data_IF_010732798273
#
_entry.id   IF_010732798273
#
_cell.length_a   1.000
_cell.length_b   1.000
_cell.length_c   1.000
_cell.angle_alpha   90.00
_cell.angle_beta   90.00
_cell.angle_gamma   90.00
#
_symmetry.space_group_name_H-M   'P 1'
#
loop_
_entity.id
_entity.type
_entity.pdbx_description
1 polymer ?
#
# COMPACT_ATOMS: atom_id res chain seq x y z
N UNK A 1 32.27 17.31 -0.10
CA UNK A 1 31.86 16.88 -0.48
C UNK A 1 30.05 16.69 -0.26
N UNK A 2 29.52 16.92 -1.38
CA UNK A 2 27.64 17.09 -1.50
C UNK A 2 27.47 15.43 -1.00
N UNK A 3 26.35 15.30 -0.10
CA UNK A 3 25.68 14.13 0.25
C UNK A 3 25.25 13.37 -0.50
N UNK A 4 25.03 12.35 -1.11
CA UNK A 4 23.89 11.92 -2.70
C UNK A 4 23.20 12.12 -1.37
N UNK A 5 22.08 12.92 -1.64
CA UNK A 5 20.98 12.57 -1.15
C UNK A 5 20.10 11.60 -1.20
N UNK A 6 19.74 10.52 -0.42
CA UNK A 6 19.79 8.76 -1.17
C UNK A 6 17.85 9.78 -0.97
N UNK A 7 17.29 9.02 -2.50
CA UNK A 7 16.16 9.10 -2.90
C UNK A 7 15.16 8.45 -2.31
N UNK A 8 14.19 9.15 -1.97
CA UNK A 8 12.93 7.92 -1.55
C UNK A 8 12.61 6.68 -1.72
N UNK A 9 12.15 5.76 -1.57
CA UNK A 9 11.26 4.61 -2.60
C UNK A 9 10.23 4.55 -2.84
N UNK A 10 9.73 4.72 -3.84
CA UNK A 10 8.36 5.11 -4.61
C UNK A 10 7.43 3.69 -4.64
N UNK A 11 6.68 2.95 -4.15
CA UNK A 11 5.44 1.87 -4.13
C UNK A 11 4.59 2.40 -4.89
N UNK A 12 4.00 1.93 -6.14
CA UNK A 12 2.67 2.07 -6.54
C UNK A 12 2.00 0.84 -6.51
N UNK A 13 0.85 1.23 -5.89
CA UNK A 13 -0.38 0.50 -5.90
C UNK A 13 -1.24 0.21 -6.80
N UNK A 14 -1.35 -0.92 -8.19
CA UNK A 14 -2.20 -1.23 -9.26
C UNK A 14 -2.54 -2.33 -9.37
N UNK A 15 -3.72 -2.78 -10.30
CA UNK A 15 -4.54 -3.64 -10.66
C UNK A 15 -5.33 -3.79 -12.26
N UNK A 16 -5.68 -4.70 -12.07
CA UNK A 16 -6.46 -4.55 -13.62
C UNK A 16 -7.75 -5.12 -13.58
N UNK A 17 -8.89 -4.52 -11.78
CA UNK A 17 -9.98 -4.86 -11.30
C UNK A 17 -10.03 -4.14 -10.08
N UNK A 18 -11.10 -3.45 -10.60
CA UNK A 18 -11.39 -2.89 -9.20
C UNK A 18 -11.70 -3.15 -8.12
N UNK A 19 -12.02 -3.02 -6.70
CA UNK A 19 -12.21 -3.60 -5.32
C UNK A 19 -11.47 -5.00 -5.10
N UNK A 20 -10.09 -4.92 -5.59
CA UNK A 20 -9.44 -6.05 -5.04
C UNK A 20 -8.30 -5.56 -3.94
N UNK A 21 -8.95 -4.57 -3.15
CA UNK A 21 -8.55 -3.83 -1.77
C UNK A 21 -7.01 -2.86 -2.02
N UNK A 22 -6.82 -2.29 -3.31
CA UNK A 22 -5.17 -1.27 -2.93
C UNK A 22 -5.53 -0.69 -2.60
N UNK A 23 -6.53 0.57 -1.98
CA UNK A 23 -6.87 1.50 -0.89
C UNK A 23 -6.02 0.99 0.36
N UNK A 24 -6.96 -1.07 0.68
CA UNK A 24 -6.50 -1.32 1.92
C UNK A 24 -5.17 -1.24 2.20
N UNK A 25 -4.34 -1.74 1.18
CA UNK A 25 -3.26 -2.32 1.23
C UNK A 25 -2.24 -1.30 1.85
N UNK A 26 -2.16 0.15 0.61
CA UNK A 26 -1.60 0.66 0.86
C UNK A 26 -1.65 1.71 1.47
N UNK A 27 -2.45 2.10 1.91
CA UNK A 27 -3.12 2.38 3.71
C UNK A 27 -2.36 1.90 5.04
N UNK A 28 -2.47 0.83 4.85
CA UNK A 28 -1.98 -0.32 6.06
C UNK A 28 -0.12 -0.08 5.36
N UNK A 29 -0.01 -0.13 4.07
CA UNK A 29 1.75 -0.02 4.73
C UNK A 29 2.28 1.04 4.72
N UNK A 30 1.59 2.49 4.40
CA UNK A 30 2.05 3.93 4.92
C UNK A 30 2.38 3.64 6.06
N UNK A 31 0.92 3.07 6.70
CA UNK A 31 0.85 3.15 8.12
C UNK A 31 2.01 2.39 9.43
N UNK A 32 2.25 0.67 8.22
CA UNK A 32 3.60 0.07 9.23
C UNK A 32 4.50 0.81 9.03
N UNK A 33 4.86 1.37 7.95
CA UNK A 33 6.50 1.72 7.22
C UNK A 33 6.50 3.60 8.55
N UNK A 34 5.31 4.16 8.51
CA UNK A 34 5.27 5.27 9.55
C UNK A 34 5.62 4.24 11.18
N UNK A 35 4.91 3.25 11.41
CA UNK A 35 5.04 2.54 12.87
C UNK A 35 7.22 2.22 13.09
N UNK A 36 7.15 2.20 11.65
CA UNK A 36 8.65 1.64 11.72
C UNK A 36 9.79 2.43 11.73
N UNK A 37 9.06 4.10 12.14
CA UNK A 37 9.95 5.54 12.53
C UNK A 37 10.40 5.67 10.85
N UNK A 38 10.25 5.44 9.29
CA UNK A 38 10.17 6.47 8.37
C UNK A 38 9.32 7.11 8.48
N UNK A 39 9.20 8.25 7.49
CA UNK A 39 8.94 9.62 6.85
C UNK A 39 8.08 9.36 5.58
N UNK A 40 6.63 8.81 5.61
CA UNK A 40 5.79 8.20 4.65
C UNK A 40 4.96 9.20 4.40
N UNK A 41 4.36 9.36 2.85
CA UNK A 41 3.78 10.26 2.24
C UNK A 41 2.84 8.76 1.23
N UNK A 42 1.48 8.89 1.91
CA UNK A 42 0.46 8.09 0.82
C UNK A 42 -0.13 9.50 0.26
N UNK A 43 -0.23 8.69 -1.43
CA UNK A 43 -0.39 9.90 -2.65
C UNK A 43 -2.05 8.84 -3.09
N UNK A 44 -2.92 9.58 -3.14
CA UNK A 44 -4.53 9.18 -3.66
C UNK A 44 -4.07 9.25 -5.47
N UNK A 45 -4.07 8.85 -6.21
CA UNK A 45 -4.12 8.92 -7.39
C UNK A 45 -5.11 8.30 -8.34
N UNK A 46 -6.28 7.71 -7.33
CA UNK A 46 -7.77 7.63 -7.89
C UNK A 46 -8.04 9.21 -8.15
N UNK A 47 -8.06 9.97 -8.49
CA UNK A 47 -8.02 11.62 -8.78
C UNK A 47 -10.01 11.16 -8.58
N UNK A 48 -10.66 10.91 -9.12
CA UNK A 48 -11.88 11.14 -9.66
C UNK A 48 -12.49 10.53 -8.38
N UNK A 49 -12.36 9.33 -7.70
CA UNK A 49 -13.07 8.36 -6.89
C UNK A 49 -12.37 7.79 -5.62
N UNK A 50 -11.19 8.71 -5.11
CA UNK A 50 -9.79 8.44 -4.60
C UNK A 50 -10.60 7.70 -2.95
N UNK A 51 -10.43 7.25 -2.00
CA UNK A 51 -11.29 6.79 -0.76
C UNK A 51 -9.89 7.10 0.20
N UNK A 52 -9.04 7.04 0.07
CA UNK A 52 -7.82 7.01 1.07
C UNK A 52 -8.19 8.10 2.40
N UNK A 53 -8.89 9.03 1.83
CA UNK A 53 -9.15 10.33 3.13
C UNK A 53 -9.94 9.87 3.53
N UNK A 54 -11.58 9.19 2.84
CA UNK A 54 -12.69 8.65 3.45
C UNK A 54 -12.47 7.60 4.24
N UNK A 55 -11.05 6.35 3.96
CA UNK A 55 -10.88 5.05 4.86
C UNK A 55 -10.09 5.77 6.44
N UNK A 56 -9.25 6.79 6.39
CA UNK A 56 -8.52 7.44 7.08
C UNK A 56 -9.21 8.28 7.91
N UNK A 57 -10.82 8.44 7.46
CA UNK A 57 -11.28 9.47 8.37
C UNK A 57 -10.49 11.64 8.87
N UNK A 58 -9.98 11.34 7.61
CA UNK A 58 -9.28 13.05 7.13
C UNK A 58 -10.01 13.62 7.12
N UNK A 59 -10.20 14.90 7.95
CA UNK A 59 -10.60 16.38 6.87
C UNK A 59 -9.78 16.70 5.87
N UNK A 60 -10.53 16.95 5.39
CA UNK A 60 -9.69 17.05 3.75
C UNK A 60 -9.42 19.07 3.44
N UNK A 61 -8.51 19.57 3.95
CA UNK A 61 -8.23 21.11 3.50
C UNK A 61 -6.98 21.33 2.27
N UNK A 62 -6.66 20.22 2.18
CA UNK A 62 -5.36 19.92 0.87
C UNK A 62 -5.75 18.43 -0.23
N UNK A 63 -5.35 18.69 -0.88
CA UNK A 63 -5.15 17.94 -1.84
C UNK A 63 -4.55 17.74 -3.17
N UNK A 64 -4.18 17.04 -4.06
CA UNK A 64 -3.34 16.48 -5.23
C UNK A 64 -3.44 17.93 -5.45
N UNK A 65 -4.56 18.40 -6.27
CA UNK A 65 -5.40 19.61 -7.20
C UNK A 65 -4.52 20.82 -6.39
N UNK A 66 -4.90 20.93 -4.88
CA UNK A 66 -4.40 22.35 -4.22
C UNK A 66 -2.97 22.46 -3.87
N UNK A 67 -2.04 21.13 -3.86
CA UNK A 67 -0.17 21.07 -3.77
C UNK A 67 0.32 21.56 -5.26
N UNK A 68 -0.61 20.95 -6.58
CA UNK A 68 -0.40 21.64 -8.02
C UNK A 68 -0.82 22.88 -8.28
N UNK A 69 -1.77 23.42 -7.95
CA UNK A 69 -2.05 24.40 -8.37
C UNK A 69 -1.33 25.62 -7.22
N UNK A 70 -1.15 25.45 -5.67
CA UNK A 70 0.02 26.56 -5.30
C UNK A 70 0.96 26.48 -6.17
N UNK A 71 1.93 25.08 -6.33
CA UNK A 71 3.04 25.12 -6.93
C UNK A 71 3.20 26.31 -8.34
N UNK A 72 2.18 26.16 -9.20
CA UNK A 72 1.84 27.00 -10.27
C UNK A 72 1.93 28.47 -9.88
N UNK A 73 1.32 28.93 -8.76
CA UNK A 73 1.54 30.14 -7.80
C UNK A 73 2.98 30.40 -7.85
N UNK A 74 3.26 29.87 -7.02
CA UNK A 74 4.99 29.63 -6.14
C UNK A 74 5.59 28.10 -6.80
N UNK A 75 6.43 28.02 -7.39
CA UNK A 75 7.28 27.22 -7.53
C UNK A 75 7.91 26.58 -6.36
N UNK A 76 8.49 27.87 -5.44
CA UNK A 76 9.45 27.53 -4.03
C UNK A 76 8.33 27.01 -2.90
N UNK A 77 7.01 26.94 -2.88
CA UNK A 77 6.58 26.34 -1.96
C UNK A 77 6.49 25.19 -1.34
N UNK A 78 6.59 25.17 -0.07
CA UNK A 78 7.14 23.95 0.22
C UNK A 78 5.92 22.79 0.80
N UNK A 79 5.88 21.74 -0.45
CA UNK A 79 4.49 20.80 -0.39
C UNK A 79 4.70 20.41 0.91
N UNK A 80 5.10 19.92 2.00
CA UNK A 80 4.98 20.01 3.16
C UNK A 80 3.76 20.31 4.32
N UNK A 81 3.56 22.05 3.65
CA UNK A 81 2.69 23.00 3.75
C UNK A 81 0.92 22.48 3.21
N UNK A 82 1.26 21.01 2.18
CA UNK A 82 -0.54 20.79 1.62
C UNK A 82 -0.45 19.45 1.46
N UNK A 83 0.22 18.68 2.80
CA UNK A 83 -0.36 17.33 2.69
C UNK A 83 -0.94 17.32 3.84
N UNK A 84 -2.28 16.32 4.32
CA UNK A 84 -2.83 15.89 5.59
C UNK A 84 -2.19 15.28 6.38
N UNK A 85 -2.60 15.44 7.11
CA UNK A 85 -1.12 14.48 8.41
C UNK A 85 -2.20 13.18 9.07
N UNK A 86 -2.48 11.79 9.05
CA UNK A 86 -2.93 10.87 9.52
C UNK A 86 -1.97 10.80 11.14
N UNK A 87 -2.73 11.00 12.33
CA UNK A 87 -2.17 10.07 13.33
C UNK A 87 -2.76 9.52 14.30
N UNK A 88 -2.02 8.43 14.59
CA UNK A 88 -2.73 7.06 15.51
C UNK A 88 -1.75 6.84 16.70
N UNK A 89 -1.84 7.28 17.95
CA UNK A 89 -0.78 7.33 19.10
C UNK A 89 0.11 8.27 18.79
N UNK A 90 1.34 7.68 18.64
CA UNK A 90 2.70 8.04 18.07
C UNK A 90 2.95 8.27 16.64
N UNK A 91 2.16 7.16 16.04
CA UNK A 91 2.39 7.05 14.68
C UNK A 91 1.64 8.07 14.01
N UNK A 92 2.59 8.43 12.97
CA UNK A 92 2.15 9.87 11.87
C UNK A 92 3.04 9.64 10.50
N UNK A 93 1.73 9.40 9.28
CA UNK A 93 2.35 9.80 8.60
C UNK A 93 1.58 11.22 7.23
N UNK A 94 2.17 11.39 6.21
CA UNK A 94 1.39 12.48 5.89
C UNK A 94 0.56 11.71 4.29
N UNK A 95 -0.67 12.49 3.84
CA UNK A 95 -1.54 12.24 3.26
C UNK A 95 -2.18 13.46 1.89
N UNK A 96 -1.75 12.97 0.81
CA UNK A 96 -2.11 13.52 -0.49
C UNK A 96 -3.36 13.14 -0.93
N UNK A 97 -4.90 13.49 -0.58
CA UNK A 97 -5.83 13.05 -0.50
C UNK A 97 -6.24 13.36 -2.97
N UNK A 98 -6.84 12.69 -2.81
CA UNK A 98 -7.58 12.83 -4.11
C UNK A 98 -7.93 14.17 -4.04
N UNK A 99 -8.62 14.71 -5.40
CA UNK A 99 -9.42 16.05 -5.26
C UNK A 99 -11.22 15.72 -5.00
N UNK A 100 -11.04 16.88 -4.86
CA UNK A 100 -12.33 16.68 -3.93
C UNK A 100 -13.98 16.98 -4.85
N UNK A 101 -13.23 17.52 -5.69
CA UNK A 101 -14.31 17.50 -7.07
C UNK A 101 -14.05 17.17 -8.30
N UNK A 102 -14.81 16.75 -9.48
CA UNK A 102 -14.24 16.40 -10.51
C UNK A 102 -13.17 16.67 -11.27
N UNK A 103 -13.96 18.35 -11.93
CA UNK A 103 -13.09 19.42 -12.47
C UNK A 103 -12.23 19.81 -12.21
N UNK A 104 -11.92 19.69 -10.59
CA UNK A 104 -10.10 20.03 -10.10
C UNK A 104 -9.65 18.72 -10.82
N UNK A 105 -9.89 17.31 -10.86
CA UNK A 105 -8.99 15.86 -11.74
C UNK A 105 -9.11 16.44 -12.76
N UNK A 106 -9.54 16.66 -13.83
CA UNK A 106 -9.23 17.01 -15.52
C UNK A 106 -8.46 18.22 -15.79
N UNK A 107 -7.99 18.91 -14.75
CA UNK A 107 -7.15 20.15 -14.69
C UNK A 107 -5.90 19.79 -14.27
N UNK A 108 -5.55 18.40 -14.05
CA UNK A 108 -4.21 17.78 -13.51
C UNK A 108 -3.86 17.06 -14.54
N UNK A 109 -2.47 17.81 -15.36
CA UNK A 109 -1.70 16.95 -16.07
C UNK A 109 -0.93 15.62 -15.37
N UNK A 110 -0.38 14.57 -16.29
CA UNK A 110 0.07 13.84 -15.96
C UNK A 110 1.71 14.01 -15.35
N UNK A 111 2.45 14.58 -16.30
CA UNK A 111 3.82 15.60 -15.93
C UNK A 111 3.67 16.24 -14.71
N UNK A 112 2.59 17.22 -14.35
CA UNK A 112 2.71 17.80 -13.22
C UNK A 112 2.72 16.70 -11.58
N UNK A 113 1.72 15.57 -11.88
CA UNK A 113 1.46 14.54 -11.06
C UNK A 113 2.91 13.78 -10.81
N UNK A 114 3.70 13.56 -12.12
CA UNK A 114 5.19 13.23 -11.89
C UNK A 114 6.16 13.90 -11.11
N UNK A 115 5.90 15.33 -11.53
CA UNK A 115 7.10 16.26 -10.90
C UNK A 115 6.92 15.90 -9.66
N UNK A 116 5.32 16.42 -9.21
CA UNK A 116 5.22 16.17 -7.65
C UNK A 116 5.63 15.07 -6.89
N UNK A 117 5.53 13.54 -7.32
CA UNK A 117 6.25 12.32 -6.56
C UNK A 117 7.84 12.46 -6.82
N UNK A 118 7.97 13.54 -7.86
CA UNK A 118 9.93 13.06 -7.40
C UNK A 118 10.02 14.39 -6.74
N UNK A 119 9.72 15.03 -6.46
CA UNK A 119 9.76 16.32 -5.35
C UNK A 119 9.48 15.03 -3.87
N UNK A 120 8.31 14.65 -3.80
CA UNK A 120 7.92 13.95 -2.59
C UNK A 120 8.97 13.00 -2.06
N UNK A 121 9.42 12.30 -3.19
CA UNK A 121 10.66 10.91 -3.13
C UNK A 121 12.24 11.86 -2.70
N UNK A 122 12.45 13.28 -2.38
CA UNK A 122 13.36 14.23 -1.76
C UNK A 122 12.91 14.18 -0.51
N UNK A 123 11.80 14.29 -0.03
CA UNK A 123 11.46 14.77 1.27
C UNK A 123 11.17 13.34 1.91
N UNK A 124 10.68 12.35 1.78
CA UNK A 124 10.36 11.24 2.06
C UNK A 124 11.02 10.04 1.78
N UNK A 125 11.01 8.79 3.47
CA UNK A 125 11.82 7.98 3.02
C UNK A 125 11.14 6.74 1.99
N UNK A 126 9.72 7.11 1.89
CA UNK A 126 8.65 6.33 1.05
C UNK A 126 7.88 6.64 0.93
N UNK A 127 7.42 6.78 -0.59
CA UNK A 127 6.24 7.41 -1.23
C UNK A 127 5.11 6.53 -1.60
N UNK A 128 3.91 6.25 -1.08
CA UNK A 128 3.23 4.86 -1.76
C UNK A 128 2.30 5.90 -2.78
N UNK A 129 1.78 5.21 -3.55
CA UNK A 129 1.13 5.66 -4.46
C UNK A 129 -0.10 5.02 -4.81
N UNK A 130 -1.50 5.34 -4.25
CA UNK A 130 -2.67 4.57 -4.47
C UNK A 130 -3.20 4.86 -5.98
N UNK A 131 -3.31 4.09 -6.67
CA UNK A 131 -3.83 4.16 -8.31
C UNK A 131 -5.14 3.86 -8.53
N UNK A 132 -6.35 3.85 -9.89
CA UNK A 132 -7.07 3.47 -10.29
C UNK A 132 -6.58 2.08 -11.25
N UNK A 133 -7.47 0.75 -11.81
CA UNK A 133 -7.40 -0.14 -12.03
C UNK A 133 -7.56 0.00 -13.51
N UNK A 134 -7.10 1.08 -14.30
CA UNK A 134 -6.27 0.82 -15.43
C UNK A 134 -5.02 1.49 -16.53
N UNK A 135 -4.97 1.06 -17.19
CA UNK A 135 -3.71 1.49 -18.05
C UNK A 135 -3.66 2.96 -18.73
N UNK A 136 -3.87 3.53 -17.93
CA UNK A 136 -3.73 5.47 -18.29
C UNK A 136 -2.76 6.02 -18.37
N UNK A 137 -2.58 6.91 -19.04
CA UNK A 137 -1.55 7.57 -19.05
C UNK A 137 -0.59 8.15 -17.50
N UNK A 138 -1.49 8.34 -16.43
CA UNK A 138 -0.84 8.91 -15.54
C UNK A 138 -0.48 7.67 -14.50
N UNK A 139 -1.52 6.49 -14.74
CA UNK A 139 -1.16 5.26 -14.09
C UNK A 139 0.14 4.96 -14.52
N UNK A 140 0.55 4.57 -15.80
CA UNK A 140 1.57 4.19 -17.01
C UNK A 140 2.90 5.34 -16.24
N UNK A 141 2.47 6.69 -16.19
CA UNK A 141 3.74 7.44 -15.59
C UNK A 141 4.25 7.07 -14.53
N UNK A 142 3.27 6.80 -13.56
CA UNK A 142 3.50 6.44 -11.71
C UNK A 142 4.49 4.82 -11.96
N UNK A 143 4.13 4.47 -12.47
CA UNK A 143 4.57 2.63 -13.22
C UNK A 143 6.03 2.86 -13.39
N UNK A 144 6.22 4.32 -14.20
CA UNK A 144 7.75 4.43 -14.34
C UNK A 144 8.52 4.80 -13.59
N UNK A 145 7.93 5.54 -12.94
CA UNK A 145 9.00 6.39 -11.67
C UNK A 145 8.96 5.65 -10.55
N UNK A 146 8.24 4.59 -10.13
CA UNK A 146 8.10 3.57 -9.23
C UNK A 146 9.46 2.79 -9.14
N UNK A 147 9.52 2.62 -7.96
CA UNK A 147 10.86 1.52 -7.34
C UNK A 147 10.49 0.04 -6.98
N UNK A 148 9.02 0.25 -6.50
CA UNK A 148 7.98 -1.08 -6.70
C UNK A 148 6.59 -0.61 -7.27
N UNK A 149 6.61 -1.85 -8.40
CA UNK A 149 5.24 -1.92 -8.54
C UNK A 149 4.00 -3.05 -7.83
N UNK A 150 3.71 -3.12 -7.06
CA UNK A 150 2.45 -4.18 -6.36
C UNK A 150 1.52 -3.94 -7.42
N UNK A 151 1.71 -4.66 -7.92
CA UNK A 151 0.33 -5.57 -8.81
C UNK A 151 -0.21 -6.60 -8.23
N UNK A 152 -1.57 -5.69 -7.75
CA UNK A 152 -2.38 -6.27 -6.81
C UNK A 152 -3.34 -7.24 -7.81
N UNK A 153 -3.89 -8.41 -7.12
CA UNK A 153 -4.66 -9.55 -7.84
C UNK A 153 -5.66 -10.00 -6.99
N UNK A 154 -6.90 -10.89 -7.45
CA UNK A 154 -7.59 -11.16 -6.56
C UNK A 154 -8.00 -12.76 -7.75
N UNK A 155 -8.27 -14.06 -7.10
CA UNK A 155 -8.47 -15.06 -7.66
C UNK A 155 -9.80 -15.58 -7.89
N UNK A 156 -10.88 -14.77 -7.54
CA UNK A 156 -12.15 -14.84 -6.54
C UNK A 156 -13.17 -15.93 -8.17
N UNK A 157 -12.91 -14.87 -9.30
CA UNK A 157 -13.77 -15.32 -10.33
C UNK A 157 -12.76 -15.10 -12.07
N UNK A 158 -13.31 -15.78 -12.67
CA UNK A 158 -12.77 -16.28 -14.15
C UNK A 158 -12.44 -14.61 -14.73
N UNK A 159 -13.26 -14.44 -14.68
CA UNK A 159 -12.55 -12.66 -15.30
C UNK A 159 -11.45 -12.08 -14.42
N UNK A 160 -11.53 -11.82 -13.81
CA UNK A 160 -10.26 -11.35 -12.57
C UNK A 160 -8.99 -11.98 -13.11
N UNK A 161 -9.29 -13.45 -13.12
CA UNK A 161 -8.01 -13.71 -13.50
C UNK A 161 -7.15 -13.71 -15.03
N UNK A 162 -7.99 -13.60 -15.55
CA UNK A 162 -8.33 -13.11 -17.30
C UNK A 162 -7.53 -11.55 -17.58
N UNK A 163 -7.99 -10.91 -16.74
CA UNK A 163 -7.85 -9.74 -16.77
C UNK A 163 -5.88 -9.35 -15.60
N UNK A 164 -6.04 -10.07 -15.01
CA UNK A 164 -4.45 -10.03 -14.24
C UNK A 164 -3.43 -10.92 -15.15
N UNK A 165 -3.95 -12.00 -15.95
CA UNK A 165 -3.54 -12.21 -16.91
C UNK A 165 -2.34 -11.04 -18.19
N UNK A 166 -3.86 -10.57 -18.92
CA UNK A 166 -3.71 -9.24 -19.49
C UNK A 166 -2.73 -8.33 -19.33
N UNK A 167 -2.86 -7.68 -17.90
CA UNK A 167 -2.08 -6.91 -17.21
C UNK A 167 -0.78 -7.02 -17.10
N UNK A 168 -0.42 -8.69 -16.41
CA UNK A 168 0.97 -8.68 -16.43
C UNK A 168 1.72 -9.05 -17.72
N UNK A 169 0.79 -9.72 -19.07
CA UNK A 169 1.26 -9.49 -20.25
C UNK A 169 1.74 -8.14 -20.94
N UNK A 170 1.04 -7.28 -20.32
CA UNK A 170 0.67 -6.18 -21.22
C UNK A 170 2.42 -5.49 -20.75
N UNK A 171 2.56 -5.34 -18.97
CA UNK A 171 3.27 -4.91 -18.62
C UNK A 171 5.20 -5.52 -18.86
N UNK A 172 5.02 -7.00 -18.88
CA UNK A 172 5.94 -7.69 -19.79
C UNK A 172 6.11 -6.69 -21.13
N UNK A 173 5.24 -6.70 -21.81
CA UNK A 173 5.41 -6.34 -23.34
C UNK A 173 5.83 -5.05 -23.65
N UNK A 174 5.58 -4.09 -22.15
CA UNK A 174 6.25 -2.67 -22.25
C UNK A 174 6.83 -2.65 -21.76
N UNK A 175 7.86 -3.93 -21.75
CA UNK A 175 9.31 -4.07 -21.63
C UNK A 175 9.96 -3.55 -19.62
N UNK A 176 8.78 -3.65 -18.41
CA UNK A 176 8.93 -3.22 -17.42
C UNK A 176 9.47 -4.14 -16.85
N UNK A 177 10.87 -4.13 -16.13
CA UNK A 177 11.10 -4.95 -15.26
C UNK A 177 10.68 -5.83 -14.39
N UNK A 178 10.62 -6.91 -14.43
CA UNK A 178 10.39 -8.47 -13.61
C UNK A 178 10.79 -7.92 -12.17
N UNK A 179 11.76 -7.62 -12.19
CA UNK A 179 11.98 -7.41 -10.60
C UNK A 179 11.57 -6.10 -9.98
N UNK A 180 10.90 -5.42 -11.02
CA UNK A 180 9.96 -4.28 -10.20
C UNK A 180 8.86 -4.78 -10.08
N UNK A 181 8.36 -5.39 -10.83
CA UNK A 181 6.93 -6.16 -10.76
C UNK A 181 7.05 -6.76 -9.37
N UNK A 182 5.69 -6.87 -8.57
CA UNK A 182 5.66 -7.63 -7.77
C UNK A 182 4.16 -7.88 -7.82
N UNK A 183 3.69 -9.33 -8.05
CA UNK A 183 2.43 -9.63 -7.92
C UNK A 183 2.04 -10.29 -6.55
N UNK A 184 1.55 -9.58 -6.10
CA UNK A 184 0.38 -9.86 -5.06
C UNK A 184 -1.09 -10.04 -4.81
N UNK A 185 -0.88 -11.77 -4.19
CA UNK A 185 -2.54 -12.24 -4.49
C UNK A 185 -3.40 -11.59 -3.24
N UNK A 186 -4.34 -10.96 -3.31
CA UNK A 186 -5.69 -10.84 -2.19
C UNK A 186 -6.52 -11.83 -2.18
N UNK A 187 -7.14 -11.39 -0.58
CA UNK A 187 -8.30 -12.96 -0.46
C UNK A 187 -7.95 -14.19 -1.07
N UNK A 188 -6.57 -15.00 -0.94
CA UNK A 188 -6.33 -16.09 -1.39
C UNK A 188 -6.90 -17.21 -1.28
N UNK A 189 -7.96 -17.14 0.00
CA UNK A 189 -8.72 -18.21 0.34
C UNK A 189 -10.51 -17.53 0.02
N UNK A 190 -10.91 -16.97 -0.62
CA UNK A 190 -11.44 -16.72 -1.59
C UNK A 190 -11.69 -18.21 -2.23
N UNK A 191 -13.42 -19.09 -1.67
CA UNK A 191 -13.71 -19.91 -2.69
C UNK A 191 -13.89 -19.57 -4.13
N UNK A 192 -12.87 -20.08 -5.11
CA UNK A 192 -12.29 -20.35 -6.06
C UNK A 192 -12.53 -21.95 -6.60
N UNK A 193 -13.30 -22.14 -8.13
CA UNK A 193 -12.91 -23.61 -8.82
C UNK A 193 -11.76 -23.54 -9.35
N UNK A 194 -10.87 -22.45 -9.21
CA UNK A 194 -9.93 -22.52 -9.94
C UNK A 194 -8.68 -23.06 -8.69
N UNK A 195 -7.45 -24.16 -9.16
CA UNK A 195 -6.21 -24.48 -7.82
C UNK A 195 -5.64 -23.32 -8.05
N UNK A 196 -4.84 -22.85 -7.10
CA UNK A 196 -3.44 -21.69 -7.39
C UNK A 196 -2.71 -22.22 -8.16
N UNK A 197 -1.98 -23.36 -8.28
CA UNK A 197 -1.67 -24.14 -9.06
C UNK A 197 -1.80 -23.81 -10.61
N UNK A 198 -3.10 -23.85 -11.05
CA UNK A 198 -3.50 -23.70 -12.43
C UNK A 198 -3.50 -22.01 -12.69
N UNK A 199 -3.74 -21.46 -11.78
CA UNK A 199 -3.57 -19.55 -11.55
C UNK A 199 -1.86 -19.35 -11.95
N UNK A 200 -0.99 -20.04 -11.41
CA UNK A 200 0.38 -19.90 -11.62
C UNK A 200 0.74 -20.19 -12.67
N UNK A 201 0.68 -21.22 -13.42
CA UNK A 201 0.70 -21.85 -14.63
C UNK A 201 -0.03 -21.05 -15.94
N UNK A 202 -0.92 -20.23 -15.23
CA UNK A 202 -1.47 -19.11 -16.55
C UNK A 202 -0.93 -17.95 -16.45
N UNK A 203 -0.47 -17.53 -14.94
CA UNK A 203 0.50 -16.30 -14.98
C UNK A 203 1.85 -16.44 -15.70
N UNK A 204 2.34 -17.25 -15.47
CA UNK A 204 3.76 -17.86 -16.29
C UNK A 204 4.54 -17.74 -15.33
N UNK A 205 4.45 -17.44 -13.64
CA UNK A 205 4.83 -16.88 -12.43
C UNK A 205 4.07 -16.89 -11.25
N UNK A 206 5.31 -17.45 -10.17
CA UNK A 206 4.53 -17.16 -8.59
C UNK A 206 4.38 -15.91 -8.29
N UNK A 207 3.34 -15.77 -7.48
CA UNK A 207 3.16 -14.88 -6.64
C UNK A 207 4.49 -14.08 -6.06
N UNK A 208 4.91 -12.98 -5.28
CA UNK A 208 5.60 -12.23 -4.84
C UNK A 208 5.51 -12.47 -3.08
N UNK A 209 4.00 -12.45 -2.74
CA UNK A 209 3.56 -12.45 -1.53
C UNK A 209 1.87 -12.75 -1.57
N UNK A 210 1.02 -13.85 -0.99
CA UNK A 210 -0.10 -13.94 -0.67
C UNK A 210 -0.98 -13.24 0.40
N UNK A 211 -1.90 -12.40 0.29
CA UNK A 211 -2.84 -12.12 1.49
C UNK A 211 -3.95 -13.01 2.13
N UNK A 212 -4.08 -13.32 2.80
CA UNK A 212 -5.72 -14.21 3.06
C UNK A 212 -6.21 -13.02 3.17
N UNK A 213 -8.19 -13.89 2.90
CA UNK A 213 -8.94 -12.78 3.18
C UNK A 213 -9.50 -12.82 4.86
N UNK A 214 -9.47 -11.16 5.07
CA UNK A 214 -10.28 -11.30 6.67
C UNK A 214 -11.15 -9.85 5.92
N UNK A 215 -12.59 -10.01 5.36
CA UNK A 215 -13.17 -9.36 5.40
C UNK A 215 -13.48 -8.59 6.74
N UNK A 216 -13.89 -9.22 7.87
CA UNK A 216 -14.33 -8.73 9.46
C UNK A 216 -12.94 -7.58 10.07
N UNK A 217 -12.13 -7.81 9.88
CA UNK A 217 -10.83 -7.09 10.06
C UNK A 217 -10.89 -5.97 9.44
N UNK A 218 -10.83 -5.90 7.73
CA UNK A 218 -10.77 -5.31 6.72
C UNK A 218 -12.46 -4.17 7.26
N UNK A 219 -13.52 -4.76 7.18
CA UNK A 219 -14.88 -3.66 7.61
C UNK A 219 -14.81 -2.92 8.34
N UNK A 220 -13.70 -3.77 9.57
CA UNK A 220 -13.88 -3.18 10.73
C UNK A 220 -12.98 -1.40 10.99
N UNK A 221 -11.83 -2.16 10.43
CA UNK A 221 -10.87 -0.83 10.07
C UNK A 221 -11.58 0.10 9.64
N UNK A 222 -11.94 -0.23 8.03
CA UNK A 222 -12.80 1.21 6.79
C UNK A 222 -13.98 1.87 8.07
N UNK A 223 -14.28 1.21 8.95
CA UNK A 223 -15.74 1.83 9.69
C UNK A 223 -15.07 2.87 10.94
N UNK A 224 -13.64 1.75 11.38
CA UNK A 224 -13.35 2.47 12.29
C UNK A 224 -12.39 4.35 11.77
N UNK A 225 -11.73 3.69 10.52
CA UNK A 225 -10.65 4.51 10.31
C UNK A 225 -9.43 4.37 10.61
N UNK A 226 -8.97 2.93 11.39
CA UNK A 226 -7.84 2.39 11.99
C UNK A 226 -7.35 1.38 11.41
N UNK A 227 -6.10 1.62 10.59
CA UNK A 227 -5.26 0.36 9.50
C UNK A 227 -4.87 -0.62 10.34
N UNK A 228 -5.51 -1.49 9.64
CA UNK A 228 -5.51 -3.14 10.42
C UNK A 228 -3.84 -3.13 11.08
N UNK A 229 -2.77 -2.68 10.61
CA UNK A 229 -1.81 -2.73 11.42
C UNK A 229 -1.53 -1.99 12.41
N UNK A 230 -2.66 -1.42 13.03
CA UNK A 230 -2.40 -0.62 14.21
C UNK A 230 -3.67 -0.93 14.94
N UNK A 231 -4.67 -1.71 14.31
CA UNK A 231 -5.53 -1.53 15.09
C UNK A 231 -5.88 -2.38 16.59
N UNK A 232 -4.36 -3.18 16.58
CA UNK A 232 -4.27 -4.30 18.01
C UNK A 232 -5.51 -5.52 17.88
N UNK A 233 -5.95 -5.91 16.37
CA UNK A 233 -6.32 -6.88 16.18
C UNK A 233 -5.75 -7.91 16.10
N UNK A 234 -6.09 -9.53 16.57
CA UNK A 234 -5.38 -10.92 15.91
C UNK A 234 -5.79 -11.15 14.03
N UNK A 235 -5.66 -10.01 13.55
CA UNK A 235 -5.87 -10.55 11.73
C UNK A 235 -4.88 -10.65 11.49
N UNK A 236 -4.99 -11.89 10.93
CA UNK A 236 -3.87 -12.67 9.88
C UNK A 236 -3.50 -11.71 8.61
N UNK A 237 -4.34 -10.99 8.09
CA UNK A 237 -4.67 -9.99 7.22
C UNK A 237 -3.36 -8.87 7.49
N UNK A 238 -3.42 -8.16 9.13
CA UNK A 238 -2.68 -7.69 9.24
C UNK A 238 -1.10 -8.23 9.18
N UNK A 239 -1.33 -9.12 9.53
CA UNK A 239 0.50 -9.90 10.01
C UNK A 239 0.93 -10.27 8.40
N UNK A 240 0.00 -10.14 7.40
CA UNK A 240 1.16 -10.66 6.19
C UNK A 240 0.86 -9.80 5.93
N UNK A 241 0.51 -8.42 5.72
CA UNK A 241 0.51 -7.27 5.49
C UNK A 241 2.20 -6.77 5.78
N UNK A 242 2.27 -6.93 7.25
CA UNK A 242 3.92 -6.78 7.62
C UNK A 242 4.55 -7.52 7.48
N UNK A 243 4.44 -8.65 6.97
CA UNK A 243 5.87 -9.70 5.99
C UNK A 243 5.85 -8.97 4.77
N UNK A 244 4.89 -8.64 4.05
CA UNK A 244 5.17 -8.03 2.84
C UNK A 244 6.01 -6.77 2.75
N UNK A 245 5.78 -6.35 3.86
CA UNK A 245 6.76 -4.81 4.36
C UNK A 245 8.51 -5.15 4.47
N UNK A 246 7.98 -6.04 5.60
CA UNK A 246 9.21 -6.50 5.44
C UNK A 246 9.99 -7.05 4.40
N UNK A 247 9.83 -7.76 3.28
CA UNK A 247 10.27 -8.21 2.56
C UNK A 247 10.64 -6.91 1.37
N UNK A 248 9.94 -5.26 1.37
CA UNK A 248 9.53 -4.62 0.43
C UNK A 248 11.44 -4.26 0.86
N UNK A 249 10.88 -4.11 2.68
CA UNK A 249 12.04 -2.97 3.17
C UNK A 249 13.93 -3.98 3.63
N UNK A 250 13.39 -4.94 3.02
CA UNK A 250 14.92 -6.22 3.43
C UNK A 250 14.94 -5.85 5.02
N UNK A 251 14.33 -5.98 5.85
CA UNK A 251 14.76 -5.32 6.98
C UNK A 251 14.15 -6.79 7.83
N UNK A 252 14.63 -7.20 8.86
CA UNK A 252 13.68 -8.66 9.79
C UNK A 252 12.36 -8.27 10.17
N UNK A 253 11.35 -9.35 10.05
CA UNK A 253 9.93 -9.04 10.04
C UNK A 253 9.52 -8.80 11.62
N UNK A 254 8.81 -7.76 12.27
CA UNK A 254 8.68 -7.00 13.55
C UNK A 254 7.23 -7.57 14.00
N UNK A 255 7.09 -8.47 14.97
CA UNK A 255 5.70 -8.66 15.07
C UNK A 255 4.51 -7.43 15.75
N UNK A 256 3.61 -7.49 15.27
CA UNK A 256 2.47 -6.76 15.80
C UNK A 256 2.52 -6.85 17.44
N UNK A 257 2.07 -5.32 18.19
CA UNK A 257 1.90 -5.58 19.61
C UNK A 257 1.40 -6.80 20.36
N UNK A 258 0.80 -7.52 20.04
CA UNK A 258 -0.17 -8.76 20.52
C UNK A 258 0.62 -9.58 20.37
N UNK A 259 1.26 -9.79 19.55
CA UNK A 259 2.26 -11.54 19.42
C UNK A 259 3.43 -11.42 20.66
N UNK A 260 3.65 -9.71 21.03
CA UNK A 260 4.60 -9.65 21.68
C UNK A 260 4.28 -10.21 23.38
N UNK A 261 2.46 -9.82 23.57
CA UNK A 261 2.32 -10.45 24.62
C UNK A 261 1.86 -11.97 24.81
N UNK A 262 1.54 -12.55 23.84
CA UNK A 262 1.30 -13.94 23.62
C UNK A 262 2.79 -15.08 24.03
N UNK A 263 3.24 -14.60 23.39
CA UNK A 263 5.03 -14.86 23.82
C UNK A 263 5.27 -14.85 24.90
N UNK A 264 5.18 -13.83 25.79
CA UNK A 264 5.66 -14.01 27.28
C UNK A 264 4.34 -14.84 27.86
N UNK A 265 3.17 -15.19 27.99
CA UNK A 265 2.56 -15.66 28.59
C UNK A 265 2.69 -17.67 28.22
N UNK A 266 2.99 -17.58 27.16
CA UNK A 266 3.50 -19.38 26.56
C UNK A 266 4.80 -19.55 27.23
N UNK A 267 5.53 -18.64 27.69
CA UNK A 267 6.73 -18.58 28.57
C UNK A 267 6.59 -18.85 29.74
N UNK A 268 5.54 -18.18 30.61
CA UNK A 268 5.19 -18.68 31.64
C UNK A 268 4.77 -19.41 32.18
N UNK A 269 4.08 -20.24 31.31
CA UNK A 269 2.97 -21.53 31.42
C UNK A 269 4.40 -22.75 31.06
N UNK A 270 4.71 -22.72 30.61
CA UNK A 270 5.85 -23.30 30.23
C UNK A 270 6.91 -23.68 31.39
N UNK A 271 6.85 -22.81 32.15
CA UNK A 271 8.03 -22.64 32.92
C UNK A 271 7.19 -23.69 34.35
N UNK A 272 5.91 -23.62 34.53
CA UNK A 272 5.59 -24.33 35.72
C UNK A 272 5.25 -25.76 36.08
N UNK A 273 5.33 -26.25 35.00
CA UNK A 273 4.70 -27.76 34.07
C UNK A 273 5.59 -28.31 35.07
N UNK A 274 7.41 -28.01 34.61
CA UNK A 274 8.35 -28.66 34.52
C UNK A 274 8.52 -29.09 35.64
N UNK A 275 7.95 -28.65 37.17
CA UNK A 275 8.80 -29.15 38.99
C UNK A 275 7.58 -30.22 39.37
N UNK A 276 7.02 -31.12 38.57
CA UNK A 276 5.96 -31.72 38.87
C UNK A 276 6.29 -33.14 38.92
N UNK A 277 7.32 -33.30 38.18
CA UNK A 277 7.58 -34.91 37.46
C UNK A 277 8.90 -35.27 38.14
N UNK A 278 9.33 -35.10 39.09
CA UNK A 278 10.69 -35.89 39.59
C UNK A 278 10.44 -36.19 41.10
N UNK A 279 9.72 -37.34 40.96
CA UNK A 279 9.81 -38.10 42.33
C UNK A 279 9.73 -39.19 41.95
#
# INVERSE_FOLDING_TARGET
MAEEKISGVVITFFSTASAVGKTLISINMASELARQGYRVCLVDYDLQFGDVANYLKLPVEHSVYDALAKKKKNPEADIRQQVEQYRYGTICFDVLPAPEFLDQSYNLSTEACTELVEKLRLLYDYVIIDTTSMFSKLNLAMLDISTIVTFLGVVDIIPTIKNMKIGNDTLQNLNYDTHKIRLVLNRSDAKTRISMEAVQKLLGEGFYHILPNDFRAASESISTGVPLVLSGSDSVLAEEIRRLISRYTNRAYVPGPEQLGSRSEAHRKGGLLGRLFRR
#
